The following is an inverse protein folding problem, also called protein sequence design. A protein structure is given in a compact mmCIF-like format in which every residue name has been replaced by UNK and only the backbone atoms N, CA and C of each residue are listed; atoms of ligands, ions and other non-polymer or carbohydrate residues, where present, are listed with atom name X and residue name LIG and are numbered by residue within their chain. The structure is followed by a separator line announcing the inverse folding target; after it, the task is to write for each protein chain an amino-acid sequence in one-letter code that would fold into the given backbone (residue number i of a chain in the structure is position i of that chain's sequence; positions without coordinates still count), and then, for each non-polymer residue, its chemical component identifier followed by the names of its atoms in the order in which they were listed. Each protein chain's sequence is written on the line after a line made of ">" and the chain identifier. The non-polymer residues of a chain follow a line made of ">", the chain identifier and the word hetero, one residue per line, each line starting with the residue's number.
data_IF_498139019811
#
_entry.id   IF_498139019811
#
_cell.length_a   1.000
_cell.length_b   1.000
_cell.length_c   1.000
_cell.angle_alpha   90.00
_cell.angle_beta   90.00
_cell.angle_gamma   90.00
#
_symmetry.space_group_name_H-M   'P 1'
#
loop_
_entity.id
_entity.type
_entity.pdbx_description
1 polymer ?
#
# COMPACT_ATOMS: atom_id res chain seq x y z
N UNK A 1 -6.55 -4.15 25.25
CA UNK A 1 -6.27 -3.65 26.25
C UNK A 1 -4.78 -2.96 26.17
N UNK A 2 -4.22 -1.96 25.10
CA UNK A 2 -2.74 -2.17 25.39
C UNK A 2 -1.95 -2.67 26.46
N UNK A 3 -0.68 -3.18 25.52
CA UNK A 3 0.26 -4.31 26.79
C UNK A 3 1.30 -3.22 26.58
N UNK A 4 2.01 -3.80 28.37
CA UNK A 4 2.92 -2.70 28.91
C UNK A 4 4.03 -2.38 27.70
N UNK A 5 4.41 -2.86 27.13
CA UNK A 5 5.60 -2.71 25.54
C UNK A 5 5.08 -1.49 24.88
N UNK A 6 3.94 -1.91 24.25
CA UNK A 6 3.24 -0.87 23.55
C UNK A 6 3.07 0.69 24.00
N UNK A 7 3.00 0.17 25.29
CA UNK A 7 2.30 1.80 26.12
C UNK A 7 3.97 2.25 26.39
N UNK A 8 5.19 1.37 26.53
CA UNK A 8 6.33 2.00 26.78
C UNK A 8 7.11 2.93 25.60
N UNK A 9 6.68 1.99 24.31
CA UNK A 9 6.61 2.20 23.28
C UNK A 9 6.47 3.72 22.53
N UNK A 10 5.07 3.34 22.86
CA UNK A 10 4.89 4.75 22.49
C UNK A 10 5.29 6.33 22.58
N UNK A 11 5.82 5.86 24.37
CA UNK A 11 6.89 7.05 24.79
C UNK A 11 8.08 7.07 24.56
N UNK A 12 8.50 6.24 23.18
CA UNK A 12 10.07 6.65 23.04
C UNK A 12 10.80 5.29 23.93
N UNK A 13 10.29 4.58 24.79
CA UNK A 13 10.99 3.88 25.99
C UNK A 13 10.86 2.14 25.51
N UNK A 14 11.96 1.52 26.00
CA UNK A 14 11.79 0.22 26.07
C UNK A 14 11.57 -0.43 27.50
N UNK A 15 10.73 -1.91 27.75
CA UNK A 15 10.95 -2.57 29.38
C UNK A 15 12.53 -2.49 29.77
N UNK A 16 12.67 -2.52 31.15
CA UNK A 16 13.75 -2.79 31.80
C UNK A 16 14.79 -3.96 31.89
N UNK A 17 15.86 -3.22 31.34
CA UNK A 17 17.29 -4.44 31.23
C UNK A 17 17.35 -4.36 29.50
N UNK A 18 16.26 -3.45 28.86
CA UNK A 18 16.33 -3.53 27.11
C UNK A 18 17.20 -2.00 26.50
N UNK A 19 17.40 -1.20 27.53
CA UNK A 19 17.80 0.39 27.83
C UNK A 19 19.49 0.27 27.77
N UNK A 20 20.33 0.45 26.71
CA UNK A 20 21.87 0.28 26.93
C UNK A 20 21.96 1.75 27.24
N UNK A 21 21.02 2.91 27.79
CA UNK A 21 21.72 4.39 28.02
C UNK A 21 21.35 3.90 29.86
N UNK A 22 22.34 3.95 30.68
CA UNK A 22 21.92 4.27 32.07
C UNK A 22 20.65 5.43 32.19
N UNK A 23 20.55 6.63 31.87
CA UNK A 23 19.71 7.37 31.87
C UNK A 23 18.13 6.66 31.69
N UNK A 24 18.42 6.26 30.22
CA UNK A 24 17.41 5.98 29.59
C UNK A 24 16.58 4.41 30.52
N UNK A 25 17.54 3.66 30.65
CA UNK A 25 17.43 2.24 31.48
C UNK A 25 16.66 2.87 32.81
N UNK A 26 16.74 3.56 33.95
CA UNK A 26 16.05 4.32 34.71
C UNK A 26 15.22 4.54 34.96
N UNK A 27 14.67 5.71 33.70
CA UNK A 27 13.53 6.43 33.26
C UNK A 27 12.59 5.27 32.85
N UNK A 28 13.26 4.01 31.98
CA UNK A 28 12.35 3.36 31.86
C UNK A 28 11.74 2.44 33.11
N UNK A 29 12.92 2.07 34.13
CA UNK A 29 11.94 1.44 35.57
C UNK A 29 11.21 1.99 36.11
N UNK A 30 10.92 3.22 36.48
CA UNK A 30 10.71 4.17 36.92
C UNK A 30 9.17 4.12 36.65
N UNK A 31 9.11 4.29 35.48
CA UNK A 31 7.63 4.14 34.66
C UNK A 31 6.65 2.87 34.35
N UNK A 32 7.90 1.87 33.88
CA UNK A 32 7.57 0.40 34.38
C UNK A 32 7.12 0.46 35.56
N UNK A 33 7.38 0.86 36.91
CA UNK A 33 7.28 0.53 38.02
C UNK A 33 5.75 1.12 38.28
N UNK A 34 5.52 2.55 37.38
CA UNK A 34 3.88 3.01 37.92
C UNK A 34 3.19 2.81 37.37
N UNK A 35 3.53 1.82 36.26
CA UNK A 35 2.17 0.94 35.42
C UNK A 35 2.18 -0.15 35.09
N UNK A 36 2.68 -0.95 36.84
CA UNK A 36 3.07 -2.02 37.18
C UNK A 36 1.44 -2.13 37.87
N UNK A 37 0.43 -2.25 37.55
CA UNK A 37 -0.84 -2.88 38.42
C UNK A 37 -1.88 -2.06 38.59
N UNK A 38 -1.75 -0.75 37.82
CA UNK A 38 -2.38 0.12 37.62
C UNK A 38 -2.71 0.64 36.09
N UNK A 39 -4.17 0.64 35.86
CA UNK A 39 -4.32 1.42 34.42
C UNK A 39 -3.70 3.14 34.93
N UNK A 40 -2.86 3.40 33.76
CA UNK A 40 -2.15 4.69 33.73
C UNK A 40 -2.13 5.26 32.47
N UNK A 41 -3.01 6.17 32.43
CA UNK A 41 -3.17 7.40 31.10
C UNK A 41 -1.68 7.74 31.09
N UNK A 42 -1.68 8.27 29.23
CA UNK A 42 -0.56 8.77 28.72
C UNK A 42 -0.46 10.37 29.12
N UNK A 43 -0.97 10.68 29.69
CA UNK A 43 -0.80 12.09 30.61
C UNK A 43 -0.65 11.80 31.71
N UNK A 44 -0.48 11.07 32.40
CA UNK A 44 0.40 10.78 33.57
C UNK A 44 1.51 10.34 33.45
N UNK A 45 1.85 9.71 32.27
CA UNK A 45 3.76 9.29 31.79
C UNK A 45 4.06 10.62 31.27
N UNK A 46 3.44 11.28 30.46
CA UNK A 46 3.61 12.21 30.07
C UNK A 46 4.19 13.92 31.03
N UNK A 47 3.68 14.08 31.77
CA UNK A 47 3.92 14.59 33.21
C UNK A 47 4.99 14.54 34.03
N UNK A 48 4.85 13.32 33.74
CA UNK A 48 5.74 12.59 34.63
C UNK A 48 7.18 12.57 34.15
N UNK A 49 7.31 12.58 33.03
CA UNK A 49 8.57 12.99 32.31
C UNK A 49 9.07 13.87 32.06
N UNK A 50 7.60 14.63 31.68
CA UNK A 50 8.26 16.65 31.61
C UNK A 50 8.55 16.81 33.29
N UNK A 51 8.30 16.31 34.48
CA UNK A 51 8.82 17.11 35.68
C UNK A 51 9.96 16.63 35.70
N UNK A 52 10.33 15.47 35.25
CA UNK A 52 12.08 14.93 35.24
C UNK A 52 12.56 15.59 34.57
N UNK A 53 12.26 16.20 33.64
CA UNK A 53 13.16 17.59 32.66
C UNK A 53 13.28 18.70 33.47
N UNK A 54 12.22 18.95 34.23
CA UNK A 54 12.65 19.90 35.26
C UNK A 54 13.33 19.84 36.39
N UNK A 55 12.98 18.87 36.77
CA UNK A 55 14.13 18.74 38.23
C UNK A 55 15.57 19.13 38.09
N UNK A 56 16.69 19.84 38.37
CA UNK A 56 17.94 20.27 38.16
C UNK A 56 18.39 18.75 38.70
N UNK A 57 18.86 18.32 37.66
CA UNK A 57 20.00 16.75 37.75
C UNK A 57 20.44 16.61 36.81
N UNK A 58 21.14 16.01 36.12
CA UNK A 58 21.52 15.54 34.84
C UNK A 58 21.28 15.77 33.45
N UNK A 59 19.74 15.81 33.66
CA UNK A 59 18.94 15.95 33.24
C UNK A 59 18.85 17.62 32.30
N UNK A 60 19.62 18.69 32.98
CA UNK A 60 18.84 19.91 32.52
C UNK A 60 20.21 20.39 31.57
N UNK A 61 21.11 19.63 31.47
CA UNK A 61 22.29 20.09 29.86
C UNK A 61 22.04 20.28 28.73
N UNK A 62 20.48 19.72 27.74
CA UNK A 62 20.11 19.73 27.27
C UNK A 62 18.90 20.32 26.78
N UNK A 63 19.27 21.71 25.75
CA UNK A 63 18.05 22.28 25.47
C UNK A 63 16.97 21.63 24.72
N UNK A 64 15.60 22.59 24.46
CA UNK A 64 14.13 21.68 23.99
C UNK A 64 14.41 21.74 22.56
N UNK A 65 15.58 22.01 21.69
CA UNK A 65 15.75 21.79 20.15
C UNK A 65 16.91 21.38 20.40
N UNK A 66 17.70 20.30 19.77
CA UNK A 66 19.00 19.65 19.68
C UNK A 66 19.05 19.02 18.22
N UNK A 67 20.17 19.86 17.70
CA UNK A 67 20.85 19.36 16.45
C UNK A 67 21.83 18.39 16.90
N UNK A 68 21.38 17.15 16.68
CA UNK A 68 21.94 15.56 16.88
C UNK A 68 22.50 14.72 15.94
N UNK A 69 23.34 14.10 15.69
CA UNK A 69 24.35 13.07 14.65
C UNK A 69 23.60 11.95 14.82
N UNK A 70 22.99 11.30 14.39
CA UNK A 70 22.21 10.59 14.50
C UNK A 70 22.94 9.26 13.93
N UNK A 71 24.52 9.07 13.28
CA UNK A 71 25.50 7.96 12.96
C UNK A 71 26.28 7.50 14.09
N UNK A 72 26.89 8.72 14.70
CA UNK A 72 28.01 8.96 15.83
C UNK A 72 27.65 8.78 17.15
N UNK A 73 26.44 9.05 17.54
CA UNK A 73 25.86 8.72 18.81
C UNK A 73 24.60 8.61 19.20
N UNK A 74 25.08 7.87 20.37
CA UNK A 74 23.21 6.73 21.37
C UNK A 74 22.54 8.61 21.45
N UNK A 75 21.61 8.84 21.11
CA UNK A 75 20.75 9.47 21.26
C UNK A 75 19.82 9.87 22.82
N UNK A 76 20.01 11.31 22.66
CA UNK A 76 19.45 11.28 24.52
C UNK A 76 18.06 11.24 24.31
N UNK A 77 17.55 10.56 23.41
CA UNK A 77 15.88 10.18 23.89
C UNK A 77 15.31 10.72 25.40
N UNK A 78 15.89 10.88 25.78
CA UNK A 78 15.22 10.96 27.51
C UNK A 78 14.70 12.54 27.57
N UNK A 79 15.52 13.40 26.78
CA UNK A 79 15.95 15.00 26.47
C UNK A 79 14.86 15.13 25.34
N UNK A 80 14.35 14.66 24.70
CA UNK A 80 13.26 14.93 23.51
C UNK A 80 11.82 15.67 24.47
N UNK A 81 11.08 15.99 23.55
CA UNK A 81 9.57 16.67 24.26
C UNK A 81 8.42 15.50 24.29
N UNK A 82 7.91 15.09 25.15
CA UNK A 82 7.52 13.64 25.49
C UNK A 82 6.82 12.74 24.08
N UNK A 83 5.54 14.59 23.67
CA UNK A 83 5.09 13.55 22.86
C UNK A 83 5.65 13.21 21.38
N UNK A 84 6.81 13.66 20.90
CA UNK A 84 7.74 13.35 19.29
C UNK A 84 8.67 12.49 20.06
N UNK A 85 9.10 11.83 21.27
CA UNK A 85 10.34 11.25 21.52
C UNK A 85 9.80 9.66 20.73
N UNK A 86 8.90 9.18 21.38
CA UNK A 86 8.66 8.37 20.43
C UNK A 86 8.48 8.10 18.66
N UNK A 87 7.94 9.07 17.94
CA UNK A 87 8.41 9.19 16.77
C UNK A 87 9.93 8.97 16.36
N UNK A 88 10.73 10.05 16.99
CA UNK A 88 11.69 10.41 16.53
C UNK A 88 12.44 8.60 16.84
N UNK A 89 12.29 7.98 17.84
CA UNK A 89 13.37 7.07 18.21
C UNK A 89 12.72 5.69 17.29
N UNK A 90 12.11 5.14 16.80
CA UNK A 90 11.30 4.08 15.71
C UNK A 90 11.57 5.03 14.33
N UNK A 91 11.59 6.15 14.08
CA UNK A 91 12.19 6.57 12.76
C UNK A 91 13.52 6.62 12.56
N UNK A 92 14.38 6.88 13.83
CA UNK A 92 16.10 6.29 13.64
C UNK A 92 15.98 4.50 13.58
N UNK A 93 15.33 3.74 14.11
CA UNK A 93 15.02 2.61 14.55
C UNK A 93 14.63 1.55 12.93
N UNK A 94 13.99 2.54 12.42
CA UNK A 94 13.54 2.27 10.67
C UNK A 94 14.25 2.73 9.72
N UNK A 95 15.71 3.50 10.16
CA UNK A 95 16.90 4.09 9.21
C UNK A 95 16.37 5.17 8.58
N UNK A 96 15.55 5.82 9.20
CA UNK A 96 14.91 7.06 8.98
C UNK A 96 15.77 8.30 9.56
N UNK A 97 16.74 8.49 9.81
CA UNK A 97 18.17 9.06 10.87
C UNK A 97 17.39 10.72 10.71
N UNK A 98 17.52 11.11 11.85
CA UNK A 98 16.41 12.14 12.56
C UNK A 98 18.46 13.53 12.58
N UNK A 99 17.79 14.07 13.05
CA UNK A 99 18.76 15.70 13.57
C UNK A 99 18.40 16.42 14.26
N UNK A 100 16.70 16.74 14.11
CA UNK A 100 15.92 17.71 15.44
C UNK A 100 14.10 17.22 15.20
N UNK A 101 13.91 17.50 16.28
CA UNK A 101 12.61 17.58 16.53
C UNK A 101 12.16 18.38 17.63
N UNK A 102 10.99 18.59 17.61
CA UNK A 102 9.95 19.53 18.56
C UNK A 102 8.52 18.80 18.46
N UNK A 103 8.14 18.86 19.56
CA UNK A 103 6.30 18.06 19.64
C UNK A 103 5.31 19.48 19.40
N UNK A 104 5.88 20.94 19.16
CA UNK A 104 5.16 22.15 18.77
C UNK A 104 4.65 22.46 20.48
N UNK A 105 4.97 21.92 21.35
CA UNK A 105 4.47 22.52 22.82
C UNK A 105 2.62 22.98 22.63
N UNK A 106 1.74 22.49 21.92
CA UNK A 106 0.73 22.42 21.56
C UNK A 106 0.56 23.81 20.80
N UNK A 107 1.49 24.73 21.07
CA UNK A 107 1.12 25.92 20.13
C UNK A 107 1.30 25.75 18.57
N UNK A 108 2.12 24.85 18.07
CA UNK A 108 2.52 25.17 16.63
C UNK A 108 2.45 23.54 15.93
N UNK A 109 2.99 23.23 14.86
CA UNK A 109 2.67 21.99 14.62
C UNK A 109 4.12 21.18 14.86
N UNK A 110 3.74 19.89 15.32
CA UNK A 110 5.26 19.15 15.97
C UNK A 110 6.03 19.06 14.42
N UNK A 111 7.36 19.11 14.50
CA UNK A 111 8.50 18.35 13.39
C UNK A 111 9.42 17.69 13.41
N UNK A 112 9.57 16.94 12.64
CA UNK A 112 11.29 16.24 12.47
C UNK A 112 12.55 16.57 11.23
N UNK A 113 13.24 17.54 11.82
CA UNK A 113 14.42 17.16 10.74
C UNK A 113 14.85 15.96 10.55
N UNK A 114 15.32 15.58 9.18
CA UNK A 114 16.17 14.33 8.79
C UNK A 114 17.73 14.97 8.73
N UNK A 115 18.13 13.58 8.65
CA UNK A 115 19.61 14.02 8.15
C UNK A 115 20.10 13.67 6.57
N UNK A 116 19.14 14.17 6.01
CA UNK A 116 18.65 14.07 4.71
C UNK A 116 17.87 13.68 3.80
N UNK A 117 17.64 13.41 2.45
CA UNK A 117 16.49 13.11 2.26
C UNK A 117 15.59 11.76 2.24
N UNK A 118 14.45 11.84 2.83
CA UNK A 118 13.82 10.47 2.58
C UNK A 118 13.55 9.79 1.49
N UNK A 119 13.71 8.55 1.01
CA UNK A 119 13.02 7.87 0.29
C UNK A 119 11.56 7.57 -0.07
N UNK A 120 11.16 7.48 -1.38
CA UNK A 120 9.74 7.60 -1.61
C UNK A 120 8.91 6.39 -0.18
N UNK A 121 10.34 5.34 -0.35
CA UNK A 121 9.84 4.13 0.43
C UNK A 121 9.33 4.42 2.05
N UNK A 122 10.39 5.25 2.46
CA UNK A 122 10.14 5.80 4.51
C UNK A 122 9.10 6.88 3.93
N UNK A 123 8.92 7.72 2.92
CA UNK A 123 8.16 8.86 3.05
C UNK A 123 6.48 7.86 3.25
N UNK A 124 6.39 6.59 2.02
CA UNK A 124 5.36 5.66 2.39
C UNK A 124 5.15 5.08 4.01
N UNK A 125 5.67 4.34 4.43
CA UNK A 125 6.02 4.24 5.83
C UNK A 125 5.61 5.24 6.66
N UNK A 126 5.91 6.33 7.05
CA UNK A 126 5.50 7.17 7.77
C UNK A 126 3.79 7.84 7.50
N UNK A 127 3.74 7.70 6.45
CA UNK A 127 2.55 7.85 5.59
C UNK A 127 1.31 6.62 6.15
N UNK A 128 2.16 5.53 6.11
CA UNK A 128 1.08 4.21 6.99
C UNK A 128 0.75 4.45 8.22
N UNK A 129 1.98 5.22 8.89
CA UNK A 129 1.91 5.25 10.54
C UNK A 129 1.12 5.71 11.31
N UNK A 130 0.33 6.87 10.48
CA UNK A 130 -0.81 7.44 10.41
C UNK A 130 -2.04 6.95 10.99
N UNK A 131 -3.24 7.21 11.67
CA UNK A 131 -3.82 6.01 12.28
C UNK A 131 -5.11 6.66 11.08
N UNK A 132 -5.98 5.82 10.61
CA UNK A 132 -7.17 5.81 9.68
C UNK A 132 -7.69 6.85 10.08
N UNK A 133 -8.33 6.62 11.06
CA UNK A 133 -9.23 7.66 11.80
C UNK A 133 -8.81 9.07 12.20
N UNK A 134 -7.26 8.81 12.17
CA UNK A 134 -7.05 10.51 12.68
C UNK A 134 -6.92 11.27 11.51
N UNK A 135 -7.04 12.95 11.98
CA UNK A 135 -7.25 13.73 11.19
C UNK A 135 -5.88 14.23 11.09
N UNK A 136 -4.75 13.75 11.87
CA UNK A 136 -3.37 13.91 11.88
C UNK A 136 -2.91 14.11 10.37
N UNK A 137 -2.29 14.87 9.78
CA UNK A 137 -1.56 14.87 8.11
C UNK A 137 0.18 15.38 8.50
N UNK A 138 0.63 14.12 7.70
CA UNK A 138 2.13 14.62 7.47
C UNK A 138 2.44 15.45 6.36
N UNK A 139 3.17 16.62 6.11
CA UNK A 139 3.57 17.19 5.06
C UNK A 139 4.71 16.99 5.42
N UNK A 140 5.66 17.06 3.92
CA UNK A 140 7.63 16.72 3.68
C UNK A 140 7.27 18.02 3.39
N UNK A 141 8.58 18.80 3.77
CA UNK A 141 9.22 19.94 3.09
C UNK A 141 10.73 19.60 3.24
N UNK A 142 10.84 20.34 1.46
CA UNK A 142 12.05 20.23 0.82
C UNK A 142 12.86 21.34 1.45
N UNK A 143 14.00 20.86 1.79
CA UNK A 143 15.24 22.27 1.58
C UNK A 143 16.17 21.78 0.62
N UNK A 144 17.62 22.66 0.88
CA UNK A 144 18.96 22.51 -0.02
C UNK A 144 19.39 20.86 0.17
N UNK A 145 19.35 20.60 1.12
CA UNK A 145 19.96 19.74 2.05
C UNK A 145 19.46 18.30 2.90
N UNK A 146 18.12 18.52 3.27
CA UNK A 146 17.31 17.39 4.18
C UNK A 146 15.72 18.08 3.62
N UNK A 147 14.85 16.69 4.42
CA UNK A 147 13.51 16.87 4.30
C UNK A 147 13.43 17.87 5.89
N UNK A 148 12.17 17.86 6.26
CA UNK A 148 11.13 18.30 7.42
C UNK A 148 10.00 17.45 7.34
N UNK A 149 9.85 17.25 8.10
CA UNK A 149 8.39 16.28 8.56
C UNK A 149 7.86 16.75 9.50
N UNK A 150 6.56 17.69 8.87
CA UNK A 150 5.51 18.12 9.48
C UNK A 150 4.52 17.74 10.30
N UNK A 151 4.17 17.81 11.53
CA UNK A 151 2.58 16.72 12.09
C UNK A 151 1.76 17.90 11.78
N UNK A 152 0.77 18.08 11.02
CA UNK A 152 -0.37 18.67 10.86
C UNK A 152 -1.79 18.08 12.18
N UNK A 153 -2.01 18.75 13.00
CA UNK A 153 -2.60 18.28 13.71
C UNK A 153 -3.59 19.52 14.34
N UNK A 154 -4.86 19.46 14.92
CA UNK A 154 -5.22 20.46 16.52
C UNK A 154 -5.41 20.08 17.70
N UNK A 155 -4.84 20.84 18.33
CA UNK A 155 -4.36 20.95 19.37
C UNK A 155 -5.15 19.74 20.46
N UNK A 156 -6.19 19.37 20.55
CA UNK A 156 -7.00 18.78 20.73
C UNK A 156 -6.45 16.69 20.48
N UNK A 157 -5.85 17.05 19.47
CA UNK A 157 -5.22 15.80 18.69
C UNK A 157 -4.13 15.79 19.00
N UNK A 158 -3.09 16.10 19.81
CA UNK A 158 -1.89 16.16 20.39
C UNK A 158 -1.14 14.81 20.57
N UNK A 159 -2.35 14.24 21.53
CA UNK A 159 -1.95 12.60 21.69
C UNK A 159 -1.86 11.42 20.23
N UNK A 160 -2.51 12.25 19.53
CA UNK A 160 -2.17 11.27 18.00
C UNK A 160 -0.63 10.90 17.40
N UNK A 161 -0.22 11.68 18.15
CA UNK A 161 1.49 11.81 17.96
C UNK A 161 1.89 10.51 19.06
N UNK A 162 1.63 9.80 19.92
CA UNK A 162 1.94 9.03 20.62
C UNK A 162 1.52 7.63 19.64
N UNK A 163 0.32 8.10 19.36
CA UNK A 163 0.00 6.50 18.19
C UNK A 163 0.65 6.49 17.23
N UNK A 164 1.39 7.47 16.43
CA UNK A 164 2.09 7.26 15.69
C UNK A 164 3.43 6.82 15.61
N UNK A 165 3.73 6.91 17.08
CA UNK A 165 4.83 6.85 17.97
C UNK A 165 4.51 5.09 17.99
N UNK A 166 3.55 4.87 18.51
CA UNK A 166 3.61 3.44 18.57
C UNK A 166 2.94 2.17 17.47
N UNK A 167 2.55 3.10 16.17
CA UNK A 167 2.45 2.21 14.78
C UNK A 167 3.66 2.26 14.31
N UNK A 168 4.66 3.35 14.67
CA UNK A 168 6.28 3.21 14.20
C UNK A 168 6.96 2.08 14.53
N UNK A 169 6.87 1.86 16.12
CA UNK A 169 7.59 0.47 17.04
C UNK A 169 6.91 -0.76 16.23
N UNK A 170 5.36 -0.67 16.32
CA UNK A 170 5.23 -2.24 15.37
C UNK A 170 5.44 -2.27 14.16
N UNK A 171 5.79 -1.65 13.61
CA UNK A 171 6.43 -1.59 12.25
C UNK A 171 8.06 -1.63 12.29
N UNK A 172 8.65 -1.30 13.20
CA UNK A 172 10.33 -1.48 13.65
C UNK A 172 10.59 -3.00 14.13
N UNK A 173 9.53 -3.41 14.68
CA UNK A 173 9.50 -4.74 15.49
C UNK A 173 9.06 -5.65 14.61
N UNK A 174 8.23 -5.68 13.43
CA UNK A 174 7.80 -6.80 12.36
C UNK A 174 7.46 -6.14 11.19
N UNK A 175 8.54 -6.75 10.43
CA UNK A 175 8.19 -6.09 8.87
C UNK A 175 6.86 -6.34 8.67
N UNK A 176 6.09 -7.72 8.44
CA UNK A 176 4.98 -8.28 7.92
C UNK A 176 4.00 -7.20 8.34
N UNK A 177 4.23 -6.71 10.03
CA UNK A 177 3.31 -4.96 9.91
C UNK A 177 3.46 -4.21 8.91
N UNK A 178 4.36 -3.84 8.45
CA UNK A 178 3.79 -3.09 7.77
C UNK A 178 2.86 -3.47 6.38
N UNK A 179 3.18 -4.76 5.88
CA UNK A 179 2.54 -5.24 4.57
C UNK A 179 0.87 -5.76 4.98
N UNK A 180 0.59 -5.87 6.48
CA UNK A 180 -0.69 -6.07 7.01
C UNK A 180 -1.48 -4.94 6.92
N UNK A 181 -0.79 -3.37 7.05
CA UNK A 181 -1.79 -2.08 7.10
C UNK A 181 -1.65 -1.81 5.36
N UNK A 182 -0.62 -2.21 4.79
CA UNK A 182 -1.13 -1.60 3.13
C UNK A 182 -2.07 -2.86 2.97
N UNK A 183 -2.77 -4.04 3.27
CA UNK A 183 -3.55 -5.03 2.97
C UNK A 183 -4.43 -4.27 3.16
N UNK A 184 -4.55 -4.05 4.50
CA UNK A 184 -5.99 -3.34 4.87
C UNK A 184 -6.19 -1.89 4.59
N UNK A 185 -5.44 -1.26 4.01
CA UNK A 185 -5.59 0.01 3.11
C UNK A 185 -6.28 -0.24 1.76
N UNK A 186 -5.65 -1.30 1.03
CA UNK A 186 -5.86 -2.07 -0.49
C UNK A 186 -7.46 -2.69 -0.02
N UNK A 187 -7.73 -3.35 1.07
CA UNK A 187 -9.21 -3.12 1.43
C UNK A 187 -10.65 -2.45 1.28
N UNK A 188 -9.84 -1.50 1.74
CA UNK A 188 -10.68 -0.19 1.70
C UNK A 188 -10.93 0.42 0.16
N UNK A 189 -9.46 0.26 -0.76
CA UNK A 189 -9.94 0.63 -2.16
C UNK A 189 -10.53 -0.50 -2.53
N UNK A 190 -10.68 -1.64 -2.03
CA UNK A 190 -11.46 -2.41 -2.94
C UNK A 190 -13.11 -2.44 -2.68
N UNK A 191 -13.56 -2.66 -1.47
CA UNK A 191 -14.80 -1.97 -0.81
C UNK A 191 -15.25 -0.74 -1.57
N UNK A 192 -14.61 0.33 -1.74
CA UNK A 192 -14.81 1.38 -2.10
C UNK A 192 -15.62 0.89 -4.44
N UNK A 193 -14.71 0.08 -4.79
CA UNK A 193 -14.89 -0.07 -5.93
C UNK A 193 -16.42 -1.18 -5.75
N UNK A 194 -16.23 -2.16 -5.25
CA UNK A 194 -17.52 -3.10 -5.27
C UNK A 194 -18.84 -2.44 -5.27
N UNK A 195 -18.75 -1.71 -4.57
CA UNK A 195 -19.93 -0.54 -4.64
C UNK A 195 -20.77 -0.18 -5.73
N UNK A 196 -19.74 -0.22 -6.87
CA UNK A 196 -19.34 0.88 -8.44
C UNK A 196 -20.58 0.07 -9.23
N UNK A 197 -21.47 0.25 -9.73
CA UNK A 197 -22.52 -0.18 -10.38
C UNK A 197 -22.11 -0.32 -12.01
N UNK A 198 -22.18 -0.97 -12.74
CA UNK A 198 -21.76 -0.95 -14.02
C UNK A 198 -21.74 -2.24 -14.55
N UNK A 199 -22.95 -2.64 -14.79
CA UNK A 199 -23.58 -3.52 -15.96
C UNK A 199 -23.19 -4.00 -17.12
N UNK A 200 -22.82 -5.18 -18.14
CA UNK A 200 -22.41 -4.58 -19.64
C UNK A 200 -23.23 -3.63 -20.46
N UNK A 201 -22.54 -3.23 -21.22
CA UNK A 201 -22.99 -1.58 -21.74
C UNK A 201 -23.46 -0.70 -20.88
N UNK A 202 -23.40 -0.55 -19.73
CA UNK A 202 -23.44 0.59 -19.01
C UNK A 202 -22.48 1.22 -18.34
N UNK A 203 -21.06 0.91 -18.58
CA UNK A 203 -20.28 0.85 -17.58
C UNK A 203 -19.88 2.31 -17.74
N UNK A 204 -20.97 3.63 -17.27
CA UNK A 204 -20.27 4.87 -17.86
C UNK A 204 -20.05 5.34 -16.25
N UNK A 205 -20.63 4.76 -15.41
CA UNK A 205 -20.03 5.24 -14.02
C UNK A 205 -18.45 4.67 -13.50
N UNK A 206 -18.53 3.73 -13.75
CA UNK A 206 -17.29 3.00 -13.70
C UNK A 206 -16.10 3.71 -14.23
N UNK A 207 -15.96 3.86 -15.63
CA UNK A 207 -15.31 5.00 -16.22
C UNK A 207 -15.33 6.21 -15.83
N UNK A 208 -16.10 6.84 -15.48
CA UNK A 208 -16.01 8.47 -14.88
C UNK A 208 -15.13 8.10 -13.55
N UNK A 209 -15.54 6.83 -12.39
CA UNK A 209 -14.38 7.09 -11.46
C UNK A 209 -13.27 6.46 -11.72
N UNK A 210 -12.92 5.95 -12.61
CA UNK A 210 -11.35 5.72 -13.03
C UNK A 210 -10.98 6.74 -13.55
N UNK A 211 -11.66 7.73 -14.59
CA UNK A 211 -10.87 9.16 -15.48
C UNK A 211 -10.53 9.57 -14.07
N UNK A 212 -11.09 10.12 -13.04
CA UNK A 212 -10.84 10.76 -12.05
C UNK A 212 -9.65 10.61 -11.28
N UNK A 213 -9.49 8.87 -10.83
CA UNK A 213 -8.52 8.40 -10.37
C UNK A 213 -7.36 8.30 -10.68
N UNK A 214 -7.16 8.16 -12.13
CA UNK A 214 -5.96 8.07 -12.44
C UNK A 214 -5.47 9.55 -13.15
N UNK A 215 -6.77 10.42 -13.52
CA UNK A 215 -5.89 11.89 -13.18
C UNK A 215 -4.37 12.30 -12.81
N UNK A 216 -4.15 11.87 -11.40
CA UNK A 216 -3.18 12.04 -10.46
C UNK A 216 -2.07 10.56 -11.10
N UNK A 217 -2.45 9.73 -11.48
CA UNK A 217 -1.26 8.65 -11.40
C UNK A 217 -0.86 8.09 -13.10
N UNK A 218 -1.63 9.36 -14.19
CA UNK A 218 -1.15 8.68 -15.68
C UNK A 218 -0.76 10.32 -16.03
N UNK A 219 0.08 9.73 -17.44
CA UNK A 219 0.44 10.84 -18.29
C UNK A 219 -0.71 11.69 -19.20
N UNK A 220 -1.59 10.68 -20.12
CA UNK A 220 -2.20 10.46 -20.91
C UNK A 220 -3.61 9.74 -20.59
N UNK A 221 -4.90 10.16 -21.19
CA UNK A 221 -5.98 9.20 -20.81
C UNK A 221 -6.54 9.09 -22.44
N UNK A 222 -7.08 8.40 -22.39
CA UNK A 222 -8.20 8.51 -24.05
C UNK A 222 -9.38 7.36 -23.99
N UNK A 223 -10.44 7.47 -24.26
CA UNK A 223 -11.78 6.83 -25.00
C UNK A 223 -11.61 6.40 -25.99
N UNK A 224 -11.28 4.85 -26.29
CA UNK A 224 -11.38 4.60 -27.74
C UNK A 224 -12.33 4.44 -28.33
N UNK A 225 -13.24 3.81 -29.65
CA UNK A 225 -14.58 3.78 -29.98
C UNK A 225 -15.48 2.89 -29.93
N UNK A 226 -14.16 1.38 -28.82
CA UNK A 226 -15.31 0.58 -28.54
C UNK A 226 -15.87 1.14 -26.89
N UNK A 227 -14.99 1.97 -26.46
CA UNK A 227 -15.76 2.93 -24.99
C UNK A 227 -14.43 2.11 -24.28
N UNK A 228 -13.61 1.33 -24.62
CA UNK A 228 -12.32 1.36 -23.21
C UNK A 228 -11.78 2.69 -22.76
N UNK A 229 -11.62 2.17 -21.56
CA UNK A 229 -10.61 3.89 -21.14
C UNK A 229 -9.30 3.21 -20.83
N UNK A 230 -8.18 4.01 -21.49
CA UNK A 230 -7.03 3.74 -22.03
C UNK A 230 -6.41 4.85 -21.40
N UNK A 231 -4.84 4.56 -20.91
CA UNK A 231 -4.27 5.26 -19.90
C UNK A 231 -2.59 4.89 -20.48
N UNK A 232 -1.76 5.68 -20.04
CA UNK A 232 -0.26 5.68 -20.69
C UNK A 232 0.32 6.49 -19.17
N UNK A 233 0.90 5.74 -18.95
CA UNK A 233 2.33 5.72 -17.78
C UNK A 233 3.68 6.16 -18.41
N UNK A 234 4.97 6.95 -18.57
CA UNK A 234 5.77 6.55 -18.82
C UNK A 234 6.94 6.73 -18.18
N UNK A 235 7.53 5.69 -17.89
CA UNK A 235 8.32 5.53 -16.42
C UNK A 235 9.51 5.33 -16.81
N UNK A 236 10.64 6.15 -17.83
CA UNK A 236 12.32 5.43 -18.01
C UNK A 236 12.30 5.29 -19.62
N UNK A 237 13.18 4.45 -20.00
CA UNK A 237 13.08 3.80 -21.42
C UNK A 237 13.48 2.28 -20.83
N UNK A 238 12.58 1.18 -22.03
CA UNK A 238 12.43 0.04 -21.25
C UNK A 238 11.03 -0.45 -22.14
N UNK A 239 10.58 -1.73 -21.66
CA UNK A 239 10.12 -2.59 -22.41
C UNK A 239 8.43 -1.76 -22.18
N UNK A 240 7.47 -1.56 -23.25
CA UNK A 240 5.89 -1.47 -22.57
C UNK A 240 4.99 -1.96 -22.20
N UNK A 241 4.51 -2.22 -21.20
CA UNK A 241 3.58 -2.86 -20.99
C UNK A 241 2.46 -2.63 -20.34
N UNK A 242 1.31 -3.50 -20.96
CA UNK A 242 0.32 -3.79 -20.67
C UNK A 242 -0.95 -4.24 -19.44
N UNK A 243 -1.01 -3.34 -18.56
CA UNK A 243 -2.22 -3.92 -17.85
C UNK A 243 -3.75 -4.11 -17.73
N UNK A 244 -4.37 -4.72 -17.98
CA UNK A 244 -6.05 -4.72 -17.93
C UNK A 244 -7.01 -5.28 -17.12
N UNK A 245 -7.70 -4.84 -17.07
CA UNK A 245 -9.20 -5.31 -16.03
C UNK A 245 -10.67 -5.14 -17.06
N UNK A 246 -11.05 -5.55 -16.50
CA UNK A 246 -12.42 -4.82 -16.87
C UNK A 246 -14.33 -4.42 -15.91
N UNK A 247 -14.41 -3.28 -17.10
CA UNK A 247 -15.09 -2.14 -16.03
C UNK A 247 -16.19 -3.24 -15.81
N UNK A 248 -17.41 -3.93 -16.49
CA UNK A 248 -18.32 -3.95 -17.10
C UNK A 248 -18.66 -5.82 -15.68
N UNK A 249 -19.73 -5.75 -15.50
CA UNK A 249 -20.11 -6.79 -14.44
C UNK A 249 -21.56 -7.55 -14.85
N UNK A 250 -21.76 -8.91 -14.95
CA UNK A 250 -22.69 -9.92 -15.63
C UNK A 250 -23.78 -9.13 -15.25
N UNK A 251 -23.99 -9.04 -13.99
CA UNK A 251 -25.35 -8.47 -13.64
C UNK A 251 -25.41 -6.94 -12.90
N UNK A 252 -26.47 -6.47 -12.88
CA UNK A 252 -26.59 -5.18 -11.62
C UNK A 252 -26.18 -5.30 -10.22
N UNK A 253 -25.07 -4.56 -10.16
CA UNK A 253 -25.26 -4.79 -8.30
C UNK A 253 -26.58 -3.93 -7.42
N UNK A 254 -26.54 -5.00 -6.32
CA UNK A 254 -27.69 -5.06 -5.48
C UNK A 254 -27.45 -3.70 -5.02
N UNK A 255 -28.46 -2.98 -5.20
CA UNK A 255 -28.90 -1.10 -4.32
C UNK A 255 -28.72 -1.89 -2.73
N UNK A 256 -28.34 -1.30 -2.24
CA UNK A 256 -29.12 -1.49 -0.32
C UNK A 256 -28.42 -2.93 -0.03
N UNK A 257 -27.34 -3.35 -0.66
CA UNK A 257 -27.08 -4.60 -0.23
C UNK A 257 -25.98 -4.36 0.71
N UNK A 258 -25.83 -5.65 1.61
CA UNK A 258 -24.66 -5.18 2.93
C UNK A 258 -23.06 -6.04 1.89
N UNK A 259 -21.76 -5.68 2.17
CA UNK A 259 -20.74 -6.45 2.11
C UNK A 259 -20.84 -7.17 3.65
N UNK A 260 -20.39 -8.14 3.80
CA UNK A 260 -19.76 -8.74 4.94
C UNK A 260 -18.74 -9.28 4.91
N UNK A 261 -17.38 -9.45 5.58
CA UNK A 261 -16.84 -9.83 6.15
C UNK A 261 -16.16 -11.02 6.76
N UNK A 262 -15.65 -12.33 6.68
CA UNK A 262 -15.42 -13.18 7.45
C UNK A 262 -13.72 -13.57 7.54
N UNK A 263 -13.20 -13.16 8.12
CA UNK A 263 -11.54 -12.99 8.20
C UNK A 263 -11.25 -12.19 6.78
N UNK A 264 -10.59 -12.84 5.76
CA UNK A 264 -9.95 -11.78 4.58
C UNK A 264 -11.08 -12.18 3.39
N UNK A 265 -12.16 -13.11 3.75
CA UNK A 265 -13.63 -13.39 2.59
C UNK A 265 -14.17 -12.31 2.71
N UNK A 266 -14.50 -11.21 1.57
CA UNK A 266 -15.56 -10.43 1.16
C UNK A 266 -17.06 -11.21 0.62
N UNK A 267 -18.34 -10.76 1.23
CA UNK A 267 -19.43 -11.54 0.22
C UNK A 267 -20.37 -10.45 0.49
N UNK A 268 -21.50 -10.74 -0.17
CA UNK A 268 -22.52 -9.99 -0.57
C UNK A 268 -23.79 -10.49 0.06
N UNK A 269 -24.37 -9.41 0.57
CA UNK A 269 -25.83 -10.26 1.43
C UNK A 269 -26.84 -10.24 0.44
N UNK A 270 -27.08 -9.62 -0.63
CA UNK A 270 -27.81 -10.01 -1.83
C UNK A 270 -27.13 -9.95 -3.21
N UNK A 271 -27.49 -10.61 -4.11
CA UNK A 271 -27.02 -10.17 -5.56
C UNK A 271 -25.36 -10.73 -5.65
N UNK A 272 -24.91 -10.54 -6.70
CA UNK A 272 -23.49 -10.76 -6.75
C UNK A 272 -22.90 -9.78 -6.31
N UNK A 273 -21.68 -9.60 -6.17
CA UNK A 273 -20.65 -9.42 -5.44
C UNK A 273 -19.60 -8.13 -6.24
N UNK A 274 -19.99 -8.52 -7.56
CA UNK A 274 -18.94 -7.45 -8.29
C UNK A 274 -17.91 -7.95 -8.53
N UNK A 275 -17.01 -8.80 -7.36
CA UNK A 275 -15.14 -8.58 -7.45
C UNK A 275 -15.02 -8.98 -8.79
N UNK A 276 -15.78 -9.86 -9.91
CA UNK A 276 -15.38 -9.69 -11.10
C UNK A 276 -15.57 -9.05 -11.86
N UNK A 277 -15.15 -7.94 -12.54
CA UNK A 277 -13.45 -7.14 -12.42
C UNK A 277 -13.18 -5.84 -11.50
N UNK A 278 -13.94 -5.81 -10.40
CA UNK A 278 -13.58 -4.55 -9.31
C UNK A 278 -12.15 -5.33 -8.75
N UNK A 279 -11.95 -6.29 -8.22
CA UNK A 279 -10.50 -6.81 -7.65
C UNK A 279 -9.54 -6.42 -8.71
N UNK A 280 -9.16 -6.90 -9.99
CA UNK A 280 -8.39 -6.15 -10.97
C UNK A 280 -8.37 -4.90 -10.95
N UNK A 281 -9.56 -4.11 -11.30
CA UNK A 281 -9.48 -2.70 -11.04
C UNK A 281 -9.07 -1.75 -9.94
N UNK A 282 -9.20 -2.33 -8.83
CA UNK A 282 -8.58 -2.06 -7.39
C UNK A 282 -7.11 -2.13 -7.64
N UNK A 283 -6.84 -3.54 -7.92
CA UNK A 283 -5.33 -3.70 -7.92
C UNK A 283 -4.21 -3.13 -9.17
N UNK A 284 -4.91 -3.03 -10.16
CA UNK A 284 -4.23 -1.71 -11.27
C UNK A 284 -3.74 -0.18 -10.53
N UNK A 285 -5.04 -0.03 -9.97
CA UNK A 285 -4.60 1.60 -9.24
C UNK A 285 -3.80 1.33 -8.15
N UNK A 286 -3.96 0.10 -7.68
CA UNK A 286 -2.77 0.16 -6.18
C UNK A 286 -1.36 -0.05 -6.97
N UNK A 287 -1.03 -0.87 -8.06
CA UNK A 287 0.23 -0.60 -8.82
C UNK A 287 0.98 0.48 -9.43
N UNK A 288 -0.43 1.16 -9.86
CA UNK A 288 -0.32 2.61 -10.82
C UNK A 288 0.30 3.60 -9.49
N UNK A 289 -0.11 4.00 -8.20
CA UNK A 289 0.62 4.26 -6.92
C UNK A 289 1.73 3.78 -6.38
N UNK A 290 1.62 2.55 -6.92
CA UNK A 290 3.32 1.80 -6.36
C UNK A 290 3.86 1.45 -6.80
N UNK A 291 4.16 2.25 -8.57
CA UNK A 291 5.05 2.44 -9.69
C UNK A 291 5.81 3.34 -9.22
N UNK A 292 6.23 4.43 -8.88
CA UNK A 292 6.74 5.22 -8.66
C UNK A 292 8.30 4.21 -7.42
N UNK A 293 7.55 3.51 -6.38
CA UNK A 293 8.90 2.69 -5.45
C UNK A 293 9.36 1.80 -6.13
N UNK A 294 8.78 1.28 -7.26
CA UNK A 294 10.02 0.44 -8.24
C UNK A 294 10.78 0.77 -8.51
N UNK A 295 11.43 -0.04 -9.18
CA UNK A 295 12.71 -0.49 -10.01
C UNK A 295 12.56 0.07 -11.60
N UNK A 296 10.86 -0.41 -11.81
CA UNK A 296 10.58 -0.63 -13.43
C UNK A 296 11.19 0.79 -14.44
N UNK A 297 11.32 0.55 -15.06
CA UNK A 297 11.99 1.42 -16.57
C UNK A 297 11.02 0.74 -17.64
N UNK A 298 10.62 1.72 -18.43
CA UNK A 298 9.79 1.99 -19.54
C UNK A 298 8.46 2.13 -19.66
N UNK A 299 7.29 1.94 -20.21
CA UNK A 299 6.11 2.48 -20.38
C UNK A 299 5.03 1.20 -19.79
N UNK A 300 4.00 1.98 -18.78
CA UNK A 300 3.10 1.14 -18.40
C UNK A 300 1.64 1.95 -18.91
N UNK A 301 1.17 0.87 -20.04
CA UNK A 301 -0.57 1.34 -20.46
C UNK A 301 -1.76 0.51 -19.73
N UNK A 302 -2.41 1.36 -19.94
CA UNK A 302 -3.79 0.62 -19.00
C UNK A 302 -5.12 0.61 -20.37
N UNK A 303 -5.42 -0.64 -20.32
CA UNK A 303 -6.89 -0.63 -20.59
C UNK A 303 -7.87 -1.24 -19.71
N UNK A 304 -8.96 -0.42 -19.29
CA UNK A 304 -9.87 -0.84 -19.13
C UNK A 304 -10.86 -0.97 -19.75
N UNK A 305 -11.24 -2.32 -20.22
CA UNK A 305 -12.44 -2.64 -21.37
C UNK A 305 -13.49 -2.47 -21.24
N UNK A 306 -14.15 -2.52 -21.88
CA UNK A 306 -16.23 -2.31 -21.50
C UNK A 306 -16.50 -4.21 -21.99
N UNK A 307 -17.50 -4.53 -21.92
CA UNK A 307 -18.55 -5.78 -22.13
C UNK A 307 -17.47 -6.98 -22.33
N UNK A 308 -16.48 -7.15 -21.40
CA UNK A 308 -15.74 -8.50 -21.33
C UNK A 308 -16.90 -9.89 -21.13
N UNK A 309 -17.74 -9.52 -20.34
CA UNK A 309 -18.57 -10.47 -20.24
C UNK A 309 -19.54 -11.07 -21.22
N UNK A 310 -19.73 -10.24 -22.26
CA UNK A 310 -20.57 -10.34 -23.40
C UNK A 310 -20.35 -10.78 -24.64
N UNK A 311 -18.26 -11.22 -24.75
CA UNK A 311 -17.79 -11.73 -25.32
C UNK A 311 -16.46 -10.77 -25.58
N UNK A 312 -15.75 -10.51 -24.96
CA UNK A 312 -14.40 -10.11 -25.24
C UNK A 312 -14.96 -8.60 -26.03
N UNK A 313 -15.64 -8.31 -26.07
CA UNK A 313 -16.21 -6.71 -27.00
C UNK A 313 -14.99 -5.93 -26.96
N UNK A 314 -14.64 -5.67 -26.17
CA UNK A 314 -13.89 -3.89 -25.48
C UNK A 314 -12.71 -4.69 -25.94
N UNK A 315 -11.68 -5.40 -25.52
CA UNK A 315 -10.22 -6.11 -26.36
C UNK A 315 -10.46 -6.43 -27.75
N UNK A 316 -11.47 -6.81 -28.13
CA UNK A 316 -11.67 -7.00 -29.30
C UNK A 316 -11.49 -5.90 -30.17
N UNK A 317 -12.18 -4.54 -29.68
CA UNK A 317 -12.58 -3.20 -30.36
C UNK A 317 -11.67 -2.41 -30.04
N UNK A 318 -10.25 -2.67 -29.46
CA UNK A 318 -9.44 -1.77 -28.02
C UNK A 318 -8.63 -1.35 -29.93
N UNK A 319 -8.45 0.06 -29.80
CA UNK A 319 -7.76 0.82 -30.39
C UNK A 319 -6.32 0.43 -30.95
N UNK A 320 -5.94 -0.19 -32.21
CA UNK A 320 -4.61 -0.77 -32.33
C UNK A 320 -3.62 0.15 -32.59
N UNK A 321 -3.69 1.29 -32.71
CA UNK A 321 -2.46 2.06 -32.44
C UNK A 321 -2.28 2.22 -31.44
N UNK A 322 -3.04 2.31 -29.94
CA UNK A 322 -2.60 1.82 -28.46
C UNK A 322 -1.59 0.97 -28.83
N UNK A 323 -1.98 -0.25 -28.67
CA UNK A 323 -1.68 -1.65 -28.70
C UNK A 323 -0.12 -1.70 -29.21
N UNK A 324 -0.07 -1.52 -30.00
CA UNK A 324 1.12 -1.10 -31.06
C UNK A 324 2.57 -1.73 -30.58
N UNK A 325 2.71 -1.01 -30.01
CA UNK A 325 4.40 -0.76 -29.48
C UNK A 325 3.94 -1.34 -27.88
N UNK A 326 3.00 -2.28 -27.21
CA UNK A 326 3.26 -3.26 -26.28
C UNK A 326 3.93 -4.56 -26.60
N UNK A 327 4.84 -4.73 -25.56
CA UNK A 327 5.89 -5.54 -25.26
C UNK A 327 4.55 -6.99 -24.85
N UNK A 328 4.23 -6.80 -23.51
CA UNK A 328 3.52 -8.18 -23.31
C UNK A 328 2.32 -7.25 -22.33
N UNK A 329 1.19 -8.16 -22.18
CA UNK A 329 0.33 -7.84 -21.45
C UNK A 329 0.20 -8.84 -19.84
N UNK A 330 -0.62 -8.10 -19.04
CA UNK A 330 -1.01 -8.85 -17.55
C UNK A 330 -2.48 -8.30 -17.34
N UNK A 331 -3.20 -9.26 -17.55
CA UNK A 331 -4.71 -9.24 -17.21
C UNK A 331 -4.86 -9.73 -15.71
N UNK A 332 -5.62 -9.30 -15.36
CA UNK A 332 -5.84 -9.20 -13.52
C UNK A 332 -7.52 -9.66 -13.40
N UNK A 333 -8.06 -10.69 -14.21
CA UNK A 333 -9.59 -11.17 -14.39
C UNK A 333 -9.68 -12.70 -14.15
N UNK A 334 -9.10 -13.29 -13.17
CA UNK A 334 -9.43 -14.25 -12.79
C UNK A 334 -9.12 -15.13 -11.40
N UNK A 335 -10.50 -15.66 -11.32
CA UNK A 335 -10.93 -16.61 -10.19
C UNK A 335 -9.27 -17.20 -9.56
N UNK A 336 -9.67 -17.60 -8.01
CA UNK A 336 -8.38 -18.11 -7.43
C UNK A 336 -7.56 -17.14 -7.04
N UNK A 337 -6.52 -17.94 -6.44
CA UNK A 337 -5.41 -16.92 -5.84
C UNK A 337 -4.03 -17.17 -6.07
N UNK A 338 -3.89 -18.23 -7.23
CA UNK A 338 -2.36 -18.76 -7.12
C UNK A 338 -2.33 -19.28 -9.04
N UNK A 339 -3.06 -18.65 -9.49
CA UNK A 339 -2.62 -19.09 -11.06
C UNK A 339 -2.33 -18.20 -11.90
N UNK A 340 -1.12 -18.14 -12.71
CA UNK A 340 -0.88 -17.27 -13.85
C UNK A 340 -1.45 -18.15 -15.38
N UNK A 341 -2.66 -18.27 -15.44
CA UNK A 341 -2.95 -18.42 -16.78
C UNK A 341 -1.89 -18.23 -17.98
N UNK A 342 -1.46 -19.12 -18.78
CA UNK A 342 -0.43 -19.08 -19.80
C UNK A 342 -1.56 -19.72 -20.96
N UNK A 343 -3.08 -19.95 -20.85
CA UNK A 343 -3.98 -19.94 -22.10
C UNK A 343 -5.64 -20.33 -22.26
N UNK A 344 -6.07 -20.86 -22.95
CA UNK A 344 -7.44 -21.26 -22.33
C UNK A 344 -7.62 -22.66 -23.21
N UNK A 345 -8.14 -23.49 -22.16
CA UNK A 345 -8.55 -25.04 -22.32
C UNK A 345 -7.13 -25.78 -23.24
N UNK A 346 -6.24 -25.86 -22.51
CA UNK A 346 -4.89 -26.19 -23.37
C UNK A 346 -5.02 -26.14 -24.82
N UNK A 347 -5.70 -25.39 -25.38
CA UNK A 347 -5.96 -25.48 -26.66
C UNK A 347 -5.22 -24.05 -27.81
N UNK A 348 -5.49 -22.76 -26.95
CA UNK A 348 -4.48 -21.91 -27.60
C UNK A 348 -3.61 -21.33 -26.30
N UNK A 349 -2.10 -20.72 -26.56
CA UNK A 349 -1.42 -20.27 -25.86
C UNK A 349 -1.52 -19.20 -25.85
N UNK A 350 -1.24 -18.21 -25.00
CA UNK A 350 -1.48 -17.09 -24.90
C UNK A 350 0.07 -15.89 -25.08
N UNK A 351 0.95 -17.22 -24.26
CA UNK A 351 2.84 -16.61 -24.69
C UNK A 351 3.52 -18.23 -24.32
N UNK A 352 4.72 -17.70 -24.86
CA UNK A 352 5.78 -18.94 -24.14
C UNK A 352 5.98 -19.30 -22.85
N UNK A 353 6.02 -20.36 -22.66
CA UNK A 353 6.23 -20.61 -21.12
C UNK A 353 7.02 -20.18 -20.17
N UNK A 354 7.93 -19.46 -20.86
CA UNK A 354 9.07 -18.57 -20.27
C UNK A 354 8.76 -17.19 -20.28
N UNK A 355 7.78 -17.06 -20.81
CA UNK A 355 6.96 -15.64 -20.06
C UNK A 355 6.22 -15.85 -18.70
N UNK A 356 5.22 -17.31 -18.62
CA UNK A 356 4.75 -17.42 -17.26
C UNK A 356 5.59 -17.58 -16.63
N UNK A 357 6.79 -18.19 -16.58
CA UNK A 357 8.20 -18.88 -15.75
C UNK A 357 8.63 -17.57 -15.11
N UNK A 358 8.59 -16.04 -15.72
CA UNK A 358 8.99 -14.58 -15.02
C UNK A 358 8.15 -14.66 -13.52
N UNK A 359 6.97 -14.90 -13.77
CA UNK A 359 5.78 -14.39 -12.67
C UNK A 359 5.77 -15.74 -11.47
N UNK A 360 5.94 -17.07 -11.62
CA UNK A 360 6.72 -17.54 -10.78
C UNK A 360 7.80 -17.70 -10.19
N UNK A 361 8.63 -16.84 -10.77
CA UNK A 361 10.11 -16.44 -10.40
C UNK A 361 9.97 -15.20 -9.38
N UNK A 362 8.96 -14.67 -9.86
CA UNK A 362 8.76 -13.55 -9.18
C UNK A 362 7.94 -13.80 -7.71
N UNK A 363 7.04 -14.62 -7.56
CA UNK A 363 6.18 -15.26 -5.87
C UNK A 363 7.58 -15.69 -5.40
N UNK A 364 8.53 -16.31 -6.39
CA UNK A 364 9.32 -17.21 -5.02
C UNK A 364 10.36 -16.10 -4.18
N UNK A 365 10.69 -14.68 -5.51
CA UNK A 365 11.39 -13.60 -4.42
C UNK A 365 10.63 -12.82 -3.65
N UNK A 366 9.43 -13.34 -3.03
CA UNK A 366 8.85 -12.70 -2.21
C UNK A 366 8.16 -13.70 -1.18
N UNK A 367 8.69 -14.83 -1.31
CA UNK A 367 8.24 -16.04 -0.78
C UNK A 367 6.83 -16.89 -1.06
N UNK A 368 5.68 -16.87 -2.40
CA UNK A 368 5.00 -16.72 -2.58
C UNK A 368 5.09 -18.35 -3.67
N UNK A 369 5.86 -19.55 -3.19
CA UNK A 369 5.88 -20.09 -4.02
C UNK A 369 4.91 -20.98 -4.98
N UNK A 370 3.95 -20.73 -4.38
CA UNK A 370 2.97 -21.43 -4.71
C UNK A 370 1.93 -21.06 -6.07
N UNK A 371 2.14 -19.91 -6.44
CA UNK A 371 2.33 -19.33 -7.99
C UNK A 371 2.60 -20.65 -9.05
N UNK A 372 1.64 -20.73 -9.79
CA UNK A 372 1.90 -21.60 -10.70
C UNK A 372 0.94 -21.32 -12.53
N UNK A 373 2.34 -21.56 -13.34
CA UNK A 373 1.50 -21.46 -14.58
C UNK A 373 0.73 -22.64 -14.62
N UNK A 374 -0.21 -22.25 -15.43
CA UNK A 374 -1.54 -23.50 -16.30
C UNK A 374 -2.15 -22.69 -17.78
N UNK A 375 -2.07 -24.03 -18.24
CA UNK A 375 -2.49 -23.76 -19.90
C UNK A 375 -4.54 -23.57 -19.51
N UNK A 376 -4.75 -24.20 -18.22
CA UNK A 376 -6.69 -24.27 -18.05
C UNK A 376 -7.56 -23.33 -17.68
N UNK A 377 -7.04 -21.98 -18.70
CA UNK A 377 -7.76 -21.01 -18.26
C UNK A 377 -9.36 -20.70 -19.27
N UNK A 378 -10.00 -20.10 -18.96
CA UNK A 378 -11.22 -19.57 -19.25
C UNK A 378 -10.71 -18.52 -20.52
N UNK A 379 -11.87 -18.10 -21.24
CA UNK A 379 -11.37 -16.90 -21.99
C UNK A 379 -11.37 -15.84 -21.52
N UNK A 380 -10.45 -14.92 -21.51
CA UNK A 380 -10.42 -13.76 -21.36
C UNK A 380 -9.83 -12.38 -22.43
N UNK A 381 -9.63 -11.30 -21.64
CA UNK A 381 -8.79 -10.34 -22.33
C UNK A 381 -7.44 -10.52 -23.12
N UNK A 382 -7.09 -11.43 -21.81
CA UNK A 382 -5.53 -11.97 -21.94
C UNK A 382 -5.49 -13.23 -23.51
N UNK A 383 -6.73 -13.60 -24.06
CA UNK A 383 -6.72 -14.21 -25.37
C UNK A 383 -6.70 -13.37 -26.15
N UNK A 384 -7.78 -12.18 -26.28
CA UNK A 384 -7.66 -11.50 -27.36
C UNK A 384 -6.46 -10.59 -28.18
N UNK A 385 -4.99 -9.93 -26.58
CA UNK A 385 -3.98 -9.92 -26.82
C UNK A 385 -2.96 -10.48 -27.21
N UNK A 386 -2.96 -11.55 -26.96
CA UNK A 386 -2.29 -13.26 -27.73
C UNK A 386 -3.18 -13.40 -29.22
N UNK A 387 -4.00 -12.84 -29.80
CA UNK A 387 -4.78 -12.90 -30.55
C UNK A 387 -3.85 -12.12 -31.82
N UNK A 388 -3.86 -10.67 -30.93
CA UNK A 388 -2.78 -9.56 -31.69
C UNK A 388 -1.58 -10.17 -31.29
N UNK A 389 -0.29 -10.67 -30.34
CA UNK A 389 0.47 -11.30 -30.83
C UNK A 389 0.94 -10.53 -29.62
N UNK A 390 0.80 -10.03 -29.01
CA UNK A 390 1.27 -9.76 -27.35
C UNK A 390 0.97 -10.98 -26.67
N UNK A 391 2.87 -11.35 -25.90
CA UNK A 391 2.53 -12.43 -24.98
C UNK A 391 1.70 -12.16 -23.91
N UNK A 392 1.11 -13.12 -23.22
CA UNK A 392 -0.46 -12.52 -22.67
C UNK A 392 -0.43 -13.15 -20.68
N UNK A 393 -0.42 -13.00 -20.03
CA UNK A 393 -0.90 -13.71 -18.63
C UNK A 393 -2.58 -13.24 -18.01
N UNK A 394 -3.14 -14.05 -17.83
CA UNK A 394 -4.68 -13.87 -16.61
C UNK A 394 -4.15 -14.36 -15.25
N UNK A 395 -4.14 -13.16 -14.00
CA UNK A 395 -3.26 -13.57 -12.87
C UNK A 395 -4.47 -13.48 -12.33
N UNK A 396 -5.20 -14.82 -11.26
CA UNK A 396 -5.73 -15.06 -10.38
C UNK A 396 -6.18 -13.44 -9.52
N UNK A 397 -6.90 -13.37 -9.43
CA UNK A 397 -7.05 -11.70 -8.26
C UNK A 397 -8.11 -12.05 -7.09
N UNK A 398 -8.48 -13.39 -6.28
CA UNK A 398 -8.96 -13.90 -5.16
C UNK A 398 -10.16 -13.71 -4.99
N UNK A 399 -11.13 -13.71 -6.20
CA UNK A 399 -12.25 -14.18 -6.66
C UNK A 399 -13.07 -15.34 -6.84
N UNK A 400 -13.90 -15.71 -6.23
CA UNK A 400 -14.64 -17.22 -6.82
C UNK A 400 -15.80 -17.06 -7.04
N UNK A 401 -16.23 -18.37 -7.54
CA UNK A 401 -17.73 -18.21 -7.39
C UNK A 401 -18.38 -17.30 -8.18
N UNK A 402 -17.14 -16.51 -9.19
CA UNK A 402 -18.13 -15.48 -10.09
C UNK A 402 -19.51 -15.64 -10.66
N UNK A 403 -20.24 -14.57 -11.22
CA UNK A 403 -21.75 -14.93 -11.90
C UNK A 403 -22.73 -15.06 -11.00
N UNK A 404 -22.37 -15.60 -9.66
CA UNK A 404 -23.32 -16.10 -8.76
C UNK A 404 -23.47 -15.65 -7.46
N UNK A 405 -25.07 -15.63 -7.07
CA UNK A 405 -24.77 -14.91 -6.01
C UNK A 405 -24.17 -15.01 -4.27
N UNK A 406 -23.23 -16.16 -4.71
CA UNK A 406 -22.69 -16.86 -3.94
C UNK A 406 -20.94 -15.71 -4.07
N UNK A 407 -21.08 -14.90 -4.72
CA UNK A 407 -19.43 -14.46 -5.22
C UNK A 407 -18.57 -14.26 -3.73
N UNK A 408 -17.21 -14.60 -3.81
CA UNK A 408 -16.77 -13.69 -2.97
C UNK A 408 -15.38 -13.25 -3.70
N UNK A 409 -14.38 -12.84 -2.56
CA UNK A 409 -13.41 -12.60 -2.65
C UNK A 409 -12.63 -12.15 -1.52
N UNK A 410 -10.93 -12.81 -1.57
CA UNK A 410 -10.23 -12.66 -0.73
C UNK A 410 -9.37 -11.36 -1.08
N UNK A 411 -9.51 -10.74 -0.17
CA UNK A 411 -8.78 -9.43 -0.32
C UNK A 411 -7.13 -9.17 -0.13
N UNK A 412 -7.21 -10.41 0.70
CA UNK A 412 -5.26 -10.38 0.80
C UNK A 412 -4.33 -11.29 -0.40
N UNK A 413 -5.33 -12.17 -1.32
CA UNK A 413 -4.95 -12.88 -2.13
C UNK A 413 -4.94 -11.99 -3.42
N UNK A 414 -6.16 -11.05 -3.30
CA UNK A 414 -5.80 -9.79 -4.66
C UNK A 414 -4.74 -9.08 -4.03
N UNK A 415 -4.46 -7.95 -2.94
CA UNK A 415 -3.22 -8.04 -2.37
C UNK A 415 -2.11 -8.39 -2.76
N UNK A 416 -1.79 -10.09 -2.81
CA UNK A 416 -0.95 -10.74 -2.92
C UNK A 416 -0.51 -10.64 -4.63
N UNK A 417 -1.48 -10.28 -5.32
CA UNK A 417 -1.26 -10.51 -6.51
C UNK A 417 -0.98 -9.17 -7.34
N UNK A 418 -1.47 -7.94 -6.13
CA UNK A 418 -1.03 -6.57 -6.57
C UNK A 418 0.96 -6.94 -6.02
N UNK A 419 1.38 -7.47 -5.32
CA UNK A 419 2.93 -7.72 -5.03
C UNK A 419 3.61 -8.70 -5.89
N UNK A 420 3.45 -9.51 -6.69
CA UNK A 420 3.46 -10.21 -7.49
C UNK A 420 3.86 -9.26 -8.62
N UNK A 421 2.69 -8.65 -9.37
CA UNK A 421 3.24 -7.57 -10.20
C UNK A 421 4.24 -6.60 -9.92
N UNK A 422 4.11 -5.92 -9.02
CA UNK A 422 5.68 -5.06 -8.43
C UNK A 422 6.50 -5.65 -8.24
N UNK A 423 6.91 -6.63 -7.87
CA UNK A 423 7.67 -7.53 -7.62
C UNK A 423 8.39 -8.29 -9.60
N UNK A 424 7.51 -8.51 -10.33
CA UNK A 424 8.12 -8.28 -11.75
C UNK A 424 8.66 -6.91 -12.47
N UNK A 425 7.47 -5.95 -11.65
CA UNK A 425 8.08 -4.46 -12.26
C UNK A 425 9.51 -3.91 -11.79
N UNK A 426 9.23 -4.62 -10.14
CA UNK A 426 10.69 -4.66 -9.29
C UNK A 426 12.29 -4.60 -10.00
N UNK A 427 11.84 -5.89 -10.09
CA UNK A 427 13.04 -7.12 -10.66
C UNK A 427 13.09 -7.03 -12.35
N UNK A 428 12.53 -6.21 -13.10
CA UNK A 428 12.57 -6.08 -14.43
C UNK A 428 12.79 -6.97 -14.72
N UNK A 429 11.66 -7.87 -14.57
CA UNK A 429 11.86 -9.02 -15.41
C UNK A 429 11.57 -9.11 -16.62
N UNK A 430 10.70 -8.76 -17.09
CA UNK A 430 9.93 -8.57 -18.27
C UNK A 430 10.56 -7.72 -19.27
N UNK A 431 11.72 -7.96 -20.45
CA UNK A 431 12.71 -7.06 -21.08
C UNK A 431 11.65 -6.70 -22.81
N UNK A 432 11.99 -5.74 -23.15
CA UNK A 432 11.93 -5.53 -24.20
C UNK A 432 11.86 -6.12 -25.68
N UNK A 433 11.08 -6.19 -26.22
CA UNK A 433 11.12 -6.93 -27.52
C UNK A 433 11.73 -6.55 -28.50
N UNK A 434 13.18 -6.95 -28.86
CA UNK A 434 14.09 -6.26 -29.88
C UNK A 434 13.86 -6.34 -31.51
#
# INVERSE_FOLDING_TARGET
>A
MMNQAEMMARHGLKEWMNETNMVLNKLSYSIQKKIAGELVKDEQIVAYIESLQNEEGPWNSVSQEHLFNSKTEELPYYAFDAYIRGIVRWMNELGMMTSMCCDGHGERHAYVEMDGFLTDKQIHVLNLAVPSDSAVRIRIRKSRRRHTVLFDYSQTERKALLDIAEMLFKMSSDERYIQMLETERFKHRLLDWLEVPGESGREQKVRRRLTSSLRKLTDEQQIDEAGNLLATVRHGEGPTILLSAHMDTVERIKRGRVIHQEGTILTSSEGILGADDRAGIAAILELLERLPRTNFSGTIKVAFTVEEETGLCGARGINKEFIRDVDAAIVLDRRGTRDIVTGCRGMFDFCEASYGELFERAGRLVGMDDWEATRNGGSSDAKIFAEFGIASVNLSIGYRDEHTDFEEVDYCATFETVVLVETVLSHRLIQQNS
#
